data_IF_943452469144
#
_entry.id   IF_943452469144
#
_cell.length_a   1.000
_cell.length_b   1.000
_cell.length_c   1.000
_cell.angle_alpha   90.00
_cell.angle_beta   90.00
_cell.angle_gamma   90.00
#
_symmetry.space_group_name_H-M   'P 1'
#
loop_
_entity.id
_entity.type
_entity.pdbx_description
1 polymer ?
#
# COMPACT_ATOMS: atom_id res chain seq x y z
N UNK A 1 -30.63 16.84 3.06
CA UNK A 1 -30.15 16.17 1.84
C UNK A 1 -29.29 15.37 2.10
N UNK A 2 -29.42 13.97 2.08
CA UNK A 2 -27.83 13.00 2.94
C UNK A 2 -26.69 14.17 2.31
N UNK A 3 -25.77 14.11 2.67
CA UNK A 3 -24.99 14.35 2.19
C UNK A 3 -22.96 13.37 2.37
N UNK A 4 -24.42 12.20 2.33
CA UNK A 4 -23.40 10.75 1.71
C UNK A 4 -23.06 10.38 0.69
N UNK A 5 -23.26 10.99 -0.50
CA UNK A 5 -22.55 10.57 -1.73
C UNK A 5 -21.46 10.74 -2.18
N UNK A 6 -20.13 9.86 -2.01
CA UNK A 6 -19.32 10.50 -2.94
C UNK A 6 -19.48 10.06 -4.22
N UNK A 7 -18.74 11.09 -5.06
CA UNK A 7 -18.39 11.28 -6.33
C UNK A 7 -16.65 11.15 -7.02
N UNK A 8 -16.89 10.71 -8.06
CA UNK A 8 -15.48 11.36 -8.64
C UNK A 8 -15.08 12.35 -9.88
N UNK A 9 -14.75 13.52 -9.68
CA UNK A 9 -14.73 14.41 -10.28
C UNK A 9 -12.94 14.43 -11.30
N UNK A 10 -13.07 14.31 -12.53
CA UNK A 10 -12.31 14.60 -13.47
C UNK A 10 -10.99 15.95 -13.49
N UNK A 11 -9.80 16.01 -12.75
CA UNK A 11 -8.78 17.07 -12.88
C UNK A 11 -8.32 17.13 -14.11
N UNK A 12 -8.81 17.77 -15.32
CA UNK A 12 -8.27 17.87 -16.36
C UNK A 12 -6.81 18.21 -17.05
N UNK A 13 -6.26 18.81 -15.79
CA UNK A 13 -4.70 19.32 -15.58
C UNK A 13 -3.96 18.30 -15.44
N UNK A 14 -4.20 17.70 -14.63
CA UNK A 14 -3.41 16.19 -13.60
C UNK A 14 -3.74 14.68 -14.46
N UNK A 15 -4.95 15.34 -14.85
CA UNK A 15 -5.90 13.84 -15.49
C UNK A 15 -5.81 12.69 -14.59
N UNK A 16 -6.56 13.13 -13.71
CA UNK A 16 -6.87 11.99 -12.94
C UNK A 16 -7.58 12.10 -12.38
N UNK A 17 -8.65 11.39 -11.43
CA UNK A 17 -10.39 10.98 -10.98
C UNK A 17 -9.62 12.15 -9.04
N UNK A 18 -10.49 12.93 -8.51
CA UNK A 18 -10.73 12.88 -7.49
C UNK A 18 -11.73 12.99 -6.75
N UNK A 19 -11.51 11.79 -5.61
CA UNK A 19 -13.19 11.72 -4.95
C UNK A 19 -12.97 12.20 -3.51
N UNK A 20 -14.41 13.23 -4.18
CA UNK A 20 -15.01 13.80 -2.93
C UNK A 20 -15.95 13.19 -2.39
N UNK A 21 -15.79 13.01 -0.89
CA UNK A 21 -16.57 12.48 0.03
C UNK A 21 -16.81 13.39 1.56
N UNK A 22 -17.43 14.15 1.70
CA UNK A 22 -17.54 15.28 2.14
C UNK A 22 -18.22 14.86 3.61
N UNK A 23 -18.87 13.36 4.02
CA UNK A 23 -19.20 12.58 4.50
C UNK A 23 -18.06 12.46 5.99
N UNK A 24 -17.21 12.26 5.45
CA UNK A 24 -15.72 11.95 6.10
C UNK A 24 -15.31 12.56 6.65
N UNK A 25 -15.95 13.86 7.25
CA UNK A 25 -15.61 14.84 8.21
C UNK A 25 -16.09 14.53 9.29
N UNK A 26 -17.53 13.61 9.42
CA UNK A 26 -17.48 13.02 10.68
C UNK A 26 -16.92 11.92 11.37
N UNK A 27 -15.82 10.88 10.54
CA UNK A 27 -14.60 10.53 10.88
C UNK A 27 -14.17 10.44 12.29
N UNK A 28 -13.95 9.36 13.26
CA UNK A 28 -14.00 9.34 14.50
C UNK A 28 -12.27 9.81 14.61
N UNK A 29 -11.56 10.20 15.47
CA UNK A 29 -10.03 10.25 15.70
C UNK A 29 -9.19 9.74 16.65
N UNK A 30 -9.40 9.08 16.96
CA UNK A 30 -7.74 8.05 17.99
C UNK A 30 -8.77 8.10 18.97
N UNK A 31 -10.23 7.90 19.30
CA UNK A 31 -10.86 7.70 20.43
C UNK A 31 -10.05 6.80 21.42
N UNK A 32 -9.99 7.21 22.51
CA UNK A 32 -9.42 6.66 24.12
C UNK A 32 -10.24 5.32 24.33
N UNK A 33 -11.33 6.11 24.82
CA UNK A 33 -12.15 5.08 26.19
C UNK A 33 -12.75 3.62 24.93
N UNK A 34 -12.37 3.57 23.00
CA UNK A 34 -13.42 2.16 22.76
C UNK A 34 -12.86 2.00 22.02
N UNK A 35 -12.62 1.08 21.31
CA UNK A 35 -11.88 0.78 19.59
C UNK A 35 -13.16 -0.57 19.67
N UNK A 36 -13.56 0.19 18.02
CA UNK A 36 -14.95 -0.45 17.21
C UNK A 36 -13.88 -2.36 17.12
N UNK A 37 -13.11 -2.25 16.82
CA UNK A 37 -12.60 -3.32 16.46
C UNK A 37 -11.52 -4.77 17.39
N UNK A 38 -11.78 -4.05 18.37
CA UNK A 38 -11.67 -5.27 19.92
C UNK A 38 -12.39 -5.88 19.98
N UNK A 39 -12.43 -7.12 19.99
CA UNK A 39 -13.61 -8.08 20.35
C UNK A 39 -14.28 -7.80 21.93
N UNK A 40 -15.60 -7.89 21.79
CA UNK A 40 -16.36 -7.46 22.51
C UNK A 40 -17.48 -6.03 22.49
N UNK A 41 -16.74 -5.66 21.32
CA UNK A 41 -17.32 -4.34 20.84
C UNK A 41 -18.66 -4.43 20.52
N UNK A 42 -18.87 -5.58 20.37
CA UNK A 42 -20.49 -5.55 18.97
C UNK A 42 -20.09 -5.12 17.62
N UNK A 43 -19.33 -4.68 16.97
CA UNK A 43 -18.81 -3.82 15.89
C UNK A 43 -17.81 -5.70 14.61
N UNK A 44 -17.43 -6.43 15.86
CA UNK A 44 -16.59 -7.30 15.35
C UNK A 44 -16.85 -8.77 15.90
N UNK A 45 -17.02 -9.78 15.34
CA UNK A 45 -16.84 -11.05 15.91
C UNK A 45 -15.72 -10.87 17.29
N UNK A 46 -16.59 -11.98 18.18
CA UNK A 46 -15.65 -11.58 19.10
C UNK A 46 -14.20 -12.71 19.18
N UNK A 47 -14.53 -13.68 18.04
CA UNK A 47 -13.37 -14.64 17.94
C UNK A 47 -12.84 -14.63 16.61
N UNK A 48 -12.00 -13.66 16.38
CA UNK A 48 -11.37 -13.70 14.85
C UNK A 48 -9.64 -13.62 15.24
N UNK A 49 -9.29 -13.89 14.04
CA UNK A 49 -7.58 -14.10 14.07
C UNK A 49 -7.10 -12.90 13.13
N UNK A 50 -7.72 -13.02 11.62
CA UNK A 50 -7.64 -11.40 10.44
C UNK A 50 -8.94 -11.57 10.09
N UNK A 51 -9.40 -10.25 9.78
CA UNK A 51 -10.71 -9.67 9.23
C UNK A 51 -11.06 -9.10 8.22
N UNK A 52 -11.38 -9.33 7.32
CA UNK A 52 -11.94 -7.82 6.83
C UNK A 52 -13.50 -7.08 7.04
N UNK A 53 -12.60 -5.88 7.50
CA UNK A 53 -14.15 -5.09 8.05
C UNK A 53 -14.36 -3.90 7.16
N UNK A 54 -15.76 -4.14 6.36
CA UNK A 54 -16.01 -3.04 5.64
C UNK A 54 -15.87 -1.91 6.41
N UNK A 55 -15.34 -0.56 5.50
CA UNK A 55 -15.35 0.94 6.17
C UNK A 55 -16.53 1.24 6.28
N UNK A 56 -16.68 2.01 7.59
CA UNK A 56 -17.71 2.75 8.16
C UNK A 56 -17.60 4.09 7.33
N UNK A 57 -17.14 4.73 6.85
CA UNK A 57 -17.06 5.87 6.27
C UNK A 57 -16.48 5.69 4.58
N UNK A 58 -16.80 4.75 4.06
CA UNK A 58 -15.90 4.42 2.48
C UNK A 58 -15.88 5.52 1.53
N UNK A 59 -15.10 6.08 0.69
CA UNK A 59 -14.91 7.11 -0.22
C UNK A 59 -15.59 6.22 -1.82
N UNK A 60 -15.82 5.02 -1.76
CA UNK A 60 -15.70 3.93 -2.54
C UNK A 60 -16.50 2.82 -2.71
N UNK A 61 -17.71 3.02 -3.17
CA UNK A 61 -18.71 1.70 -3.04
C UNK A 61 -19.03 0.78 -4.18
N UNK A 62 -19.30 -0.64 -4.25
CA UNK A 62 -19.86 -1.36 -5.08
C UNK A 62 -21.28 -1.18 -5.36
N UNK A 63 -21.74 -0.49 -4.15
CA UNK A 63 -23.01 0.14 -4.40
C UNK A 63 -23.31 1.86 -4.64
N UNK A 64 -21.89 2.00 -5.20
CA UNK A 64 -21.91 3.70 -5.48
C UNK A 64 -23.18 4.29 -6.07
N UNK A 65 -23.96 5.50 -5.07
CA UNK A 65 -24.84 5.90 -5.82
C UNK A 65 -24.70 6.96 -7.08
N UNK A 66 -25.69 7.53 -7.63
CA UNK A 66 -25.10 7.91 -8.63
C UNK A 66 -24.94 9.61 -7.99
N UNK A 67 -23.84 10.43 -8.97
CA UNK A 67 -23.66 11.29 -8.23
C UNK A 67 -24.33 12.51 -8.37
N UNK A 68 -24.54 13.80 -7.64
CA UNK A 68 -25.04 14.63 -7.15
C UNK A 68 -24.48 16.03 -8.12
N UNK A 69 -23.81 16.01 -8.87
CA UNK A 69 -22.84 16.91 -9.45
C UNK A 69 -23.13 16.30 -11.09
N UNK A 70 -24.06 17.36 -11.79
CA UNK A 70 -23.84 17.30 -13.71
C UNK A 70 -22.30 16.84 -13.79
N UNK A 71 -22.55 16.19 -14.59
CA UNK A 71 -21.35 15.96 -15.86
C UNK A 71 -20.98 16.77 -16.64
N UNK A 72 -20.32 17.32 -17.26
CA UNK A 72 -19.80 17.89 -18.08
C UNK A 72 -18.70 17.41 -19.24
N UNK A 73 -18.90 17.32 -20.67
CA UNK A 73 -17.82 17.24 -21.72
C UNK A 73 -16.12 17.37 -20.45
N UNK A 74 -16.29 18.79 -20.20
CA UNK A 74 -15.34 19.53 -19.69
C UNK A 74 -14.55 19.26 -18.29
N UNK A 75 -15.96 18.90 -17.26
CA UNK A 75 -15.80 18.64 -15.99
C UNK A 75 -16.61 17.38 -16.00
N UNK A 76 -15.85 16.30 -16.22
CA UNK A 76 -16.43 14.76 -16.69
C UNK A 76 -16.91 14.42 -14.89
N UNK A 77 -17.85 13.90 -14.23
CA UNK A 77 -18.10 13.24 -13.32
C UNK A 77 -18.71 12.13 -13.14
N UNK A 78 -18.31 11.08 -12.41
CA UNK A 78 -19.02 9.60 -12.26
C UNK A 78 -19.40 9.51 -11.01
N UNK A 79 -19.46 8.00 -10.94
CA UNK A 79 -19.72 7.26 -9.59
C UNK A 79 -18.71 6.73 -9.02
N UNK A 80 -18.11 6.91 -7.65
CA UNK A 80 -17.57 6.67 -6.84
C UNK A 80 -17.45 4.99 -6.68
N UNK A 81 -17.39 4.06 -7.53
CA UNK A 81 -17.60 2.95 -8.00
C UNK A 81 -16.16 2.40 -7.21
N UNK A 82 -16.31 1.21 -6.46
CA UNK A 82 -15.17 0.60 -5.74
C UNK A 82 -15.22 -0.14 -4.61
N UNK A 83 -14.33 -0.11 -3.81
CA UNK A 83 -14.46 -0.98 -2.57
C UNK A 83 -13.43 0.21 -1.89
N UNK A 84 -13.65 0.14 -0.09
CA UNK A 84 -13.04 0.60 0.68
C UNK A 84 -13.26 -0.25 1.88
N UNK A 85 -12.41 -0.76 2.30
CA UNK A 85 -12.20 -2.09 3.51
C UNK A 85 -10.94 -1.81 4.08
N UNK A 86 -10.95 -2.06 5.56
CA UNK A 86 -10.42 -2.45 6.98
C UNK A 86 -9.71 -3.43 6.84
N UNK A 87 -8.53 -3.99 6.96
CA UNK A 87 -8.20 -4.95 7.05
C UNK A 87 -7.46 -5.43 8.57
N UNK A 88 -8.62 -6.18 9.70
CA UNK A 88 -8.06 -5.95 11.06
C UNK A 88 -6.62 -7.49 10.73
N UNK A 89 -5.36 -7.02 11.60
CA UNK A 89 -4.07 -7.81 11.71
C UNK A 89 -4.14 -8.92 12.73
N UNK A 90 -5.25 -8.65 13.85
CA UNK A 90 -4.93 -9.18 15.08
C UNK A 90 -6.20 -8.62 16.08
N UNK A 91 -6.66 -9.25 17.12
CA UNK A 91 -7.83 -8.97 17.99
C UNK A 91 -7.26 -8.50 19.38
N UNK A 92 -5.91 -8.49 19.64
CA UNK A 92 -4.99 -7.84 20.36
C UNK A 92 -4.86 -6.16 19.95
N UNK A 93 -5.15 -5.35 20.31
CA UNK A 93 -5.24 -3.60 20.59
C UNK A 93 -3.63 -3.42 20.05
N UNK A 94 -2.82 -4.09 21.12
CA UNK A 94 -2.05 -3.43 21.13
C UNK A 94 -0.40 -3.83 20.65
N UNK A 95 -0.68 -5.01 19.53
CA UNK A 95 -0.12 -5.61 18.60
C UNK A 95 0.54 -4.79 17.64
N UNK A 96 1.20 -5.22 16.52
CA UNK A 96 1.69 -4.52 15.32
C UNK A 96 2.30 -5.30 14.12
N UNK A 97 2.29 -5.46 13.04
CA UNK A 97 3.12 -6.63 11.65
C UNK A 97 4.09 -7.03 12.49
N UNK A 98 5.51 -6.45 13.25
CA UNK A 98 6.88 -6.72 13.69
C UNK A 98 6.60 -7.66 15.09
N UNK A 99 5.36 -7.53 15.49
CA UNK A 99 5.47 -8.22 16.30
C UNK A 99 4.59 -9.60 16.76
N UNK A 100 4.01 -10.01 15.24
CA UNK A 100 2.79 -11.00 14.72
C UNK A 100 4.23 -11.84 14.72
N UNK A 101 3.36 -13.37 14.76
CA UNK A 101 4.14 -14.63 14.25
C UNK A 101 4.09 -14.63 13.13
N UNK A 102 5.06 -15.54 12.23
CA UNK A 102 4.99 -15.68 10.86
C UNK A 102 3.90 -16.46 10.79
N UNK A 103 3.68 -17.30 10.97
CA UNK A 103 2.26 -17.72 11.28
C UNK A 103 1.11 -16.83 10.70
N UNK A 104 0.90 -16.08 12.19
CA UNK A 104 -0.58 -14.98 11.52
C UNK A 104 -0.23 -14.24 10.48
N UNK A 105 1.01 -13.54 10.26
CA UNK A 105 1.15 -13.11 8.36
C UNK A 105 1.02 -13.77 7.59
N UNK A 106 1.07 -15.23 7.50
CA UNK A 106 0.64 -16.21 6.41
C UNK A 106 -0.92 -16.08 6.50
N UNK A 107 -1.58 -16.04 7.53
CA UNK A 107 -2.82 -16.06 7.82
C UNK A 107 -3.44 -14.42 7.06
N UNK A 108 -2.75 -13.36 7.18
CA UNK A 108 -2.72 -12.15 6.72
C UNK A 108 -2.70 -12.04 5.18
N UNK A 109 -1.68 -13.00 4.92
CA UNK A 109 -1.49 -12.89 3.34
C UNK A 109 -2.24 -13.75 2.42
N UNK A 110 -2.99 -14.46 3.31
CA UNK A 110 -4.14 -15.53 2.20
C UNK A 110 -5.68 -15.01 2.96
N UNK A 111 -5.37 -13.86 3.58
CA UNK A 111 -6.89 -13.22 3.61
C UNK A 111 -6.69 -11.94 2.46
N UNK A 112 -5.70 -11.42 2.44
CA UNK A 112 -5.27 -10.32 1.23
C UNK A 112 -5.35 -11.12 -0.08
N UNK A 113 -5.32 -12.04 -0.20
CA UNK A 113 -5.05 -12.97 -1.36
C UNK A 113 -6.65 -13.60 -1.61
N UNK A 114 -7.56 -13.65 -0.80
CA UNK A 114 -8.84 -13.67 -0.89
C UNK A 114 -9.68 -13.20 -1.60
N UNK A 115 -9.34 -11.65 -0.64
CA UNK A 115 -9.78 -10.68 -0.68
C UNK A 115 -9.94 -10.25 -2.24
N UNK A 116 -8.49 -9.86 -2.86
CA UNK A 116 -8.29 -9.66 -4.04
C UNK A 116 -8.75 -10.61 -5.28
N UNK A 117 -9.29 -11.83 -4.83
CA UNK A 117 -9.71 -12.34 -5.99
C UNK A 117 -10.81 -12.05 -5.91
N UNK A 118 -11.76 -12.20 -4.78
CA UNK A 118 -13.18 -11.60 -4.43
C UNK A 118 -13.64 -10.14 -5.41
N UNK A 119 -12.72 -9.21 -4.90
CA UNK A 119 -12.77 -7.83 -5.69
C UNK A 119 -12.57 -7.70 -7.33
N UNK A 120 -11.52 -8.47 -7.40
CA UNK A 120 -11.00 -8.98 -9.19
C UNK A 120 -12.45 -9.57 -9.99
N UNK A 121 -13.60 -10.00 -9.01
CA UNK A 121 -14.57 -10.62 -10.20
C UNK A 121 -15.20 -9.52 -10.32
N UNK A 122 -15.57 -8.01 -9.93
CA UNK A 122 -15.78 -7.50 -10.46
C UNK A 122 -15.51 -6.78 -11.46
N UNK A 123 -15.91 -6.42 -12.59
CA UNK A 123 -15.77 -6.68 -14.10
C UNK A 123 -15.21 -4.35 -14.08
N UNK A 124 -15.77 -4.19 -13.16
CA UNK A 124 -15.79 -2.55 -13.14
C UNK A 124 -14.92 -2.19 -12.54
N UNK A 125 -14.21 -3.12 -11.76
CA UNK A 125 -12.98 -2.73 -10.74
C UNK A 125 -11.50 -2.93 -11.71
N UNK A 126 -10.78 -1.95 -11.95
CA UNK A 126 -9.37 -2.10 -13.03
C UNK A 126 -8.31 -1.77 -11.96
N UNK A 127 -8.39 -1.88 -10.89
CA UNK A 127 -6.98 -1.66 -10.17
C UNK A 127 -7.29 -2.01 -8.49
N UNK A 128 -6.88 -2.56 -7.88
CA UNK A 128 -6.77 -3.44 -6.06
C UNK A 128 -5.75 -2.80 -5.69
N UNK A 129 -5.65 -2.20 -4.50
CA UNK A 129 -5.02 -0.94 -3.51
C UNK A 129 -4.42 -1.79 -2.23
N UNK A 130 -3.58 -2.34 -1.60
CA UNK A 130 -3.51 -3.36 -0.46
C UNK A 130 -2.47 -2.03 0.05
N UNK A 131 -2.86 -1.28 0.84
CA UNK A 131 -2.23 -0.45 1.90
C UNK A 131 -1.97 -1.12 3.52
N UNK A 132 -0.86 -0.72 4.25
CA UNK A 132 -0.90 -0.17 5.57
C UNK A 132 -0.71 1.20 5.87
N UNK A 133 -1.33 2.19 6.72
CA UNK A 133 -0.37 3.16 7.41
C UNK A 133 -0.36 2.86 8.83
N UNK A 134 0.95 2.93 9.69
CA UNK A 134 1.10 2.70 10.85
C UNK A 134 1.54 3.78 11.18
N UNK A 135 0.62 4.65 12.49
CA UNK A 135 1.45 5.99 13.18
C UNK A 135 0.70 6.68 13.19
N UNK A 136 0.68 7.83 14.54
CA UNK A 136 0.02 8.67 14.10
C UNK A 136 -0.10 10.03 13.78
N UNK A 137 1.63 10.37 13.13
CA UNK A 137 2.37 11.35 12.06
C UNK A 137 1.86 10.52 10.76
N UNK A 138 1.34 9.67 10.34
CA UNK A 138 0.85 9.26 9.00
C UNK A 138 -0.70 9.63 8.95
N UNK A 139 -1.15 10.34 10.04
CA UNK A 139 -3.00 10.40 10.23
C UNK A 139 -3.33 9.35 10.55
N UNK A 140 -2.62 8.32 10.55
CA UNK A 140 -3.89 6.38 11.30
C UNK A 140 -4.72 7.63 12.20
N UNK A 141 -6.40 7.10 12.63
CA UNK A 141 -7.08 7.66 12.92
C UNK A 141 -7.70 6.74 14.09
N UNK A 142 -7.22 5.08 14.06
CA UNK A 142 -7.88 4.20 14.50
C UNK A 142 -6.05 3.52 14.99
N UNK A 143 -5.95 3.22 16.42
CA UNK A 143 -4.34 2.35 16.71
C UNK A 143 -4.38 1.05 16.35
N UNK A 144 -5.60 0.29 16.53
CA UNK A 144 -5.53 -0.68 16.27
C UNK A 144 -4.76 -1.55 15.54
N UNK A 145 -4.10 -2.46 15.22
CA UNK A 145 -3.52 -3.25 14.06
C UNK A 145 -4.14 -3.19 12.91
N UNK A 146 -4.27 -2.28 11.79
CA UNK A 146 -5.05 -2.74 10.66
C UNK A 146 -4.25 -2.47 9.03
N UNK A 147 -5.02 -2.88 8.30
CA UNK A 147 -3.92 -2.21 6.96
C UNK A 147 -5.78 -1.97 6.22
N UNK A 148 -5.54 -2.12 4.83
CA UNK A 148 -6.87 -1.27 4.15
C UNK A 148 -6.77 -1.61 2.57
N UNK A 149 -8.01 -2.25 2.32
CA UNK A 149 -8.09 -2.47 0.64
C UNK A 149 -8.75 -1.74 -0.16
N UNK A 150 -8.38 -0.92 -1.16
CA UNK A 150 -9.30 -0.29 -1.58
C UNK A 150 -9.24 -0.72 -2.83
N UNK A 151 -10.20 -0.64 -3.71
CA UNK A 151 -10.70 -0.91 -5.17
C UNK A 151 -10.89 -0.05 -5.81
N UNK A 152 -10.36 0.85 -7.12
CA UNK A 152 -10.37 1.37 -8.20
C UNK A 152 -11.41 0.92 -9.45
N UNK A 153 -12.23 1.86 -10.26
CA UNK A 153 -12.81 1.60 -11.46
C UNK A 153 -11.89 2.27 -12.54
N UNK A 154 -10.71 2.76 -11.94
CA UNK A 154 -9.38 3.32 -13.08
C UNK A 154 -8.28 3.13 -12.16
N UNK A 155 -6.95 3.35 -13.14
CA UNK A 155 -5.72 3.06 -12.55
C UNK A 155 -5.09 4.40 -11.99
N UNK A 156 -4.44 4.43 -10.94
CA UNK A 156 -4.38 5.57 -10.23
C UNK A 156 -3.06 5.86 -10.75
N UNK A 157 -3.07 7.25 -10.66
CA UNK A 157 -1.90 8.03 -11.85
C UNK A 157 -0.36 7.42 -11.63
N UNK A 158 0.00 7.22 -10.18
CA UNK A 158 1.31 7.08 -9.94
C UNK A 158 1.70 5.90 -10.63
N UNK A 159 0.19 4.51 -10.57
CA UNK A 159 0.91 3.41 -11.34
C UNK A 159 0.89 3.48 -12.94
N UNK A 160 -0.35 4.30 -13.35
CA UNK A 160 -0.75 4.82 -14.63
C UNK A 160 0.95 5.09 -15.08
N UNK A 161 1.80 5.91 -14.69
CA UNK A 161 3.20 6.12 -14.82
C UNK A 161 4.15 5.23 -14.79
N UNK A 162 3.79 4.74 -13.58
CA UNK A 162 4.89 3.21 -13.82
C UNK A 162 4.61 2.22 -14.95
N UNK A 163 3.23 1.73 -14.75
CA UNK A 163 2.68 0.95 -16.44
C UNK A 163 3.71 1.69 -17.82
N UNK A 164 2.90 3.03 -18.08
CA UNK A 164 4.00 3.76 -19.16
C UNK A 164 5.20 3.06 -19.08
N UNK A 165 5.98 3.52 -18.39
CA UNK A 165 7.64 3.41 -18.16
C UNK A 165 7.78 2.00 -18.03
N UNK A 166 7.44 1.15 -17.74
CA UNK A 166 7.25 0.05 -17.53
C UNK A 166 7.51 -0.58 -19.29
N UNK A 167 6.36 -0.48 -19.73
CA UNK A 167 5.79 -0.87 -20.96
C UNK A 167 6.91 -0.33 -22.44
N UNK A 168 7.48 1.03 -22.24
CA UNK A 168 8.04 1.98 -22.90
C UNK A 168 9.63 0.87 -22.72
N UNK A 169 10.26 0.16 -21.89
CA UNK A 169 11.64 -0.59 -21.15
C UNK A 169 10.96 -1.76 -21.79
N UNK A 170 10.23 -2.45 -22.02
CA UNK A 170 9.99 -3.77 -22.11
C UNK A 170 10.25 -3.70 -23.41
N UNK A 171 9.25 -2.53 -24.30
CA UNK A 171 9.61 -2.43 -26.12
C UNK A 171 11.16 -2.20 -26.63
N UNK A 172 11.23 -1.21 -25.57
CA UNK A 172 12.47 -1.11 -25.94
C UNK A 172 13.68 -2.42 -26.03
N UNK A 173 13.84 -2.93 -24.95
CA UNK A 173 14.67 -3.81 -24.37
C UNK A 173 14.60 -5.45 -24.76
N UNK A 174 14.00 -5.54 -25.86
CA UNK A 174 13.84 -7.26 -26.19
C UNK A 174 12.55 -8.04 -25.01
N UNK A 175 11.63 -7.39 -24.71
CA UNK A 175 10.77 -7.96 -23.32
C UNK A 175 11.33 -7.77 -22.40
N UNK A 176 12.34 -7.53 -21.63
CA UNK A 176 13.05 -7.41 -20.54
C UNK A 176 12.03 -6.29 -19.52
N UNK A 177 11.58 -6.96 -18.43
CA UNK A 177 10.37 -6.26 -17.80
C UNK A 177 12.06 -5.27 -16.90
N UNK A 178 11.15 -4.19 -16.53
CA UNK A 178 12.46 -2.99 -16.24
C UNK A 178 12.20 -3.53 -14.27
N UNK A 179 11.41 -3.75 -13.82
CA UNK A 179 11.79 -4.43 -12.38
C UNK A 179 12.67 -5.35 -11.90
N UNK A 180 12.68 -6.00 -12.91
CA UNK A 180 13.62 -7.87 -13.01
C UNK A 180 14.73 -7.00 -13.46
N UNK A 181 14.89 -6.01 -14.63
CA UNK A 181 16.13 -4.90 -14.78
C UNK A 181 16.75 -4.02 -12.91
N UNK A 182 16.01 -3.89 -12.79
CA UNK A 182 16.29 -3.24 -11.31
C UNK A 182 16.54 -3.91 -10.65
N UNK A 183 16.24 -5.21 -10.11
CA UNK A 183 15.91 -6.34 -9.36
C UNK A 183 17.70 -6.91 -9.39
N UNK A 184 17.76 -7.11 -10.47
CA UNK A 184 19.25 -8.08 -11.00
C UNK A 184 20.39 -6.47 -10.44
N UNK A 185 20.31 -5.89 -11.12
CA UNK A 185 21.31 -4.44 -10.22
C UNK A 185 21.74 -4.58 -9.10
N UNK A 186 20.75 -4.44 -8.10
CA UNK A 186 20.43 -4.54 -6.86
C UNK A 186 21.00 -5.67 -6.20
N UNK A 187 20.46 -6.85 -6.96
CA UNK A 187 21.36 -8.26 -6.48
C UNK A 187 22.94 -8.17 -6.68
N UNK A 188 23.27 -7.61 -8.14
CA UNK A 188 24.74 -7.56 -8.12
C UNK A 188 25.82 -6.62 -7.53
N UNK A 189 24.96 -5.48 -7.41
CA UNK A 189 25.71 -4.51 -6.42
C UNK A 189 26.16 -5.14 -4.72
N UNK A 190 24.67 -5.48 -4.55
CA UNK A 190 24.24 -5.24 -3.15
C UNK A 190 24.34 -4.50 -2.12
N UNK A 191 24.90 -2.93 -2.31
CA UNK A 191 25.21 -2.34 -1.75
C UNK A 191 23.79 -1.20 -0.78
N UNK A 192 22.91 -1.90 -1.54
CA UNK A 192 21.06 -0.83 -0.92
C UNK A 192 20.41 -2.08 -0.28
N UNK A 193 20.74 -3.66 -0.39
CA UNK A 193 20.33 -4.68 0.27
C UNK A 193 20.06 -4.70 1.99
N UNK A 194 18.92 -4.45 2.20
CA UNK A 194 18.51 -4.60 3.54
C UNK A 194 18.60 -5.93 4.31
N UNK A 195 17.33 -6.61 3.58
CA UNK A 195 17.38 -8.46 3.99
C UNK A 195 16.94 -8.95 2.73
N UNK A 196 17.52 -10.05 2.52
CA UNK A 196 16.72 -11.03 1.49
C UNK A 196 16.77 -12.15 2.36
N UNK A 197 15.68 -13.22 0.93
CA UNK A 197 15.31 -14.50 1.72
C UNK A 197 15.59 -15.53 0.23
N UNK A 198 15.10 -16.42 0.09
CA UNK A 198 15.15 -17.10 -1.35
C UNK A 198 14.33 -16.59 -2.49
N UNK A 199 13.08 -16.35 -1.42
CA UNK A 199 12.01 -15.49 -2.59
C UNK A 199 11.99 -14.42 -2.90
N UNK A 200 12.52 -13.58 -1.72
CA UNK A 200 12.40 -12.10 -2.07
C UNK A 200 13.08 -11.48 -1.37
N UNK A 201 13.63 -9.75 -1.90
CA UNK A 201 14.87 -9.02 -1.40
C UNK A 201 13.84 -7.71 -1.44
N UNK A 202 14.04 -7.28 0.14
CA UNK A 202 14.05 -6.05 0.74
C UNK A 202 15.36 -4.96 0.40
N UNK A 203 15.30 -3.57 -0.41
CA UNK A 203 16.49 -2.97 -1.24
C UNK A 203 16.10 -1.20 -0.40
N UNK A 204 16.79 -0.55 -0.22
CA UNK A 204 16.71 0.99 -0.51
C UNK A 204 16.72 0.94 -1.72
N UNK A 205 15.78 1.70 -2.61
CA UNK A 205 16.20 2.09 -3.57
C UNK A 205 17.05 3.13 -4.57
N UNK A 206 17.82 3.06 -5.32
CA UNK A 206 18.87 3.90 -5.94
C UNK A 206 18.33 5.64 -5.71
N UNK A 207 16.89 5.69 -6.27
CA UNK A 207 16.56 6.54 -6.63
C UNK A 207 15.44 6.89 -5.26
N UNK A 208 15.76 6.61 -3.68
CA UNK A 208 14.54 6.74 -3.09
C UNK A 208 14.58 8.16 -2.65
N UNK A 209 13.28 8.58 -2.20
CA UNK A 209 12.85 9.82 -2.32
C UNK A 209 12.77 10.35 -0.40
N UNK A 210 12.26 8.86 0.21
CA UNK A 210 12.23 9.00 1.75
C UNK A 210 13.53 8.55 2.28
N UNK A 211 14.09 8.91 3.52
CA UNK A 211 15.10 8.85 4.35
C UNK A 211 15.21 7.09 4.28
N UNK A 212 14.41 6.43 4.83
CA UNK A 212 14.57 5.02 4.82
C UNK A 212 13.67 4.26 4.00
N UNK A 213 13.39 4.61 2.88
CA UNK A 213 12.24 3.98 1.71
C UNK A 213 12.85 2.77 1.70
N UNK A 214 12.40 1.77 1.36
CA UNK A 214 12.41 0.56 1.30
C UNK A 214 11.85 0.24 0.11
N UNK A 215 12.02 -0.71 -0.87
CA UNK A 215 11.27 -1.65 -1.99
C UNK A 215 11.49 -2.95 -1.34
N UNK A 216 10.45 -3.99 -1.50
CA UNK A 216 10.07 -5.39 -0.98
C UNK A 216 9.84 -6.20 -2.64
N UNK A 217 10.59 -7.09 -3.49
CA UNK A 217 10.49 -7.00 -4.62
C UNK A 217 10.22 -8.60 -4.59
N UNK A 218 9.78 -9.79 -5.19
CA UNK A 218 9.73 -11.10 -5.61
C UNK A 218 11.29 -11.45 -6.63
N UNK A 219 11.62 -12.09 -6.62
CA UNK A 219 12.68 -12.65 -6.84
C UNK A 219 11.86 -13.08 -8.48
N UNK A 220 11.38 -13.94 -8.18
CA UNK A 220 10.42 -14.49 -9.58
C UNK A 220 9.69 -13.39 -10.13
N UNK A 221 9.51 -13.39 -11.30
CA UNK A 221 8.71 -12.47 -12.16
C UNK A 221 7.45 -12.76 -11.95
N UNK A 222 6.40 -11.96 -10.93
CA UNK A 222 5.05 -12.31 -10.63
C UNK A 222 4.25 -10.77 -10.87
N UNK A 223 3.27 -10.21 -11.09
CA UNK A 223 2.61 -9.72 -11.05
C UNK A 223 1.32 -9.01 -10.39
N UNK A 224 0.76 -9.95 -9.41
CA UNK A 224 -0.01 -9.98 -8.64
C UNK A 224 0.14 -10.60 -7.14
N UNK A 225 -0.48 -10.22 -6.31
CA UNK A 225 0.05 -11.48 -5.33
C UNK A 225 -0.71 -13.01 -5.12
N UNK A 226 -1.60 -12.95 -5.72
CA UNK A 226 -2.31 -14.11 -6.03
C UNK A 226 -1.41 -14.93 -6.73
N UNK A 227 -0.60 -14.64 -7.50
CA UNK A 227 0.08 -15.45 -8.07
C UNK A 227 1.59 -16.02 -7.42
N UNK A 228 1.75 -15.72 -5.73
CA UNK A 228 2.20 -16.65 -4.62
C UNK A 228 1.45 -17.85 -4.54
N UNK A 229 1.64 -18.65 -4.92
CA UNK A 229 0.94 -20.50 -4.53
C UNK A 229 2.14 -21.34 -3.69
N UNK A 230 2.85 -21.27 -3.56
CA UNK A 230 3.94 -22.19 -2.84
C UNK A 230 3.84 -21.70 -1.43
N UNK A 231 3.46 -22.59 -0.44
CA UNK A 231 3.86 -22.79 0.87
C UNK A 231 5.18 -21.82 1.04
N UNK A 232 5.93 -22.05 0.56
CA UNK A 232 7.80 -21.76 0.80
C UNK A 232 7.57 -19.93 0.40
N UNK A 233 6.89 -20.07 -0.75
CA UNK A 233 7.19 -18.33 -1.13
C UNK A 233 5.94 -17.50 0.08
N UNK A 234 4.90 -17.80 0.33
CA UNK A 234 3.96 -17.38 1.32
C UNK A 234 5.01 -17.42 2.36
N UNK A 235 6.11 -18.03 3.25
CA UNK A 235 6.66 -18.16 4.20
C UNK A 235 7.52 -16.99 3.99
N UNK A 236 8.15 -17.11 3.04
CA UNK A 236 9.79 -16.49 2.86
C UNK A 236 9.42 -14.69 2.67
N UNK A 237 7.41 -14.43 1.80
CA UNK A 237 7.07 -13.54 1.75
C UNK A 237 6.59 -12.91 3.69
N UNK A 238 6.35 -13.32 3.90
CA UNK A 238 5.80 -13.30 5.78
C UNK A 238 6.61 -13.03 6.30
N UNK A 239 7.97 -13.97 6.66
CA UNK A 239 9.13 -13.48 6.92
C UNK A 239 9.70 -12.46 6.88
N UNK A 240 10.27 -11.54 5.40
CA UNK A 240 10.92 -10.73 5.25
C UNK A 240 9.96 -9.20 5.37
N UNK A 241 8.85 -9.47 5.25
CA UNK A 241 8.03 -8.36 6.16
C UNK A 241 7.91 -7.91 7.66
N UNK A 242 8.03 -9.59 8.24
CA UNK A 242 8.39 -9.28 9.40
C UNK A 242 9.83 -8.64 9.69
N UNK A 243 10.68 -9.53 9.13
CA UNK A 243 12.33 -9.19 9.46
C UNK A 243 12.67 -7.51 9.30
N UNK A 244 11.94 -6.36 8.00
CA UNK A 244 12.10 -5.28 7.94
C UNK A 244 11.28 -4.53 8.84
N UNK A 245 10.33 -4.83 8.80
CA UNK A 245 9.18 -3.89 10.27
C UNK A 245 9.68 -4.03 11.39
N UNK A 246 10.76 -5.33 11.94
CA UNK A 246 11.85 -5.26 13.24
C UNK A 246 12.73 -4.26 12.88
N UNK A 247 13.45 -4.24 12.20
CA UNK A 247 14.66 -3.91 11.76
C UNK A 247 13.85 -2.17 12.00
N UNK A 248 12.67 -1.41 11.30
CA UNK A 248 12.48 -0.30 11.21
C UNK A 248 11.63 0.13 13.55
N UNK A 249 11.73 -0.64 13.68
CA UNK A 249 11.08 -0.53 15.34
C UNK A 249 12.44 -0.53 16.09
N UNK A 250 13.33 -1.39 15.20
CA UNK A 250 14.78 -1.22 16.20
C UNK A 250 16.10 0.16 15.75
N UNK A 251 15.48 0.77 14.88
CA UNK A 251 16.06 2.12 14.43
C UNK A 251 16.50 3.13 15.24
N UNK A 252 14.67 3.41 15.37
CA UNK A 252 15.28 4.25 16.78
C UNK A 252 14.49 4.31 18.17
N UNK A 253 14.46 2.64 18.29
CA UNK A 253 13.78 2.28 19.62
C UNK A 253 12.33 2.60 20.03
N UNK A 254 11.33 2.84 18.82
CA UNK A 254 9.93 2.92 18.95
C UNK A 254 9.44 2.96 17.78
N UNK A 255 8.11 2.53 18.68
CA UNK A 255 7.46 1.73 17.15
C UNK A 255 7.21 2.72 15.52
N UNK A 256 7.80 2.18 15.17
CA UNK A 256 8.62 3.17 13.95
C UNK A 256 7.35 3.13 12.60
N UNK A 257 6.39 4.64 12.71
CA UNK A 257 5.40 4.70 11.51
C UNK A 257 6.37 4.66 10.26
N UNK A 258 5.13 3.92 9.23
CA UNK A 258 5.51 3.81 7.57
C UNK A 258 4.28 3.86 6.90
N UNK A 259 4.14 3.94 6.17
CA UNK A 259 3.02 3.74 4.95
C UNK A 259 3.60 2.27 4.03
N UNK A 260 3.08 1.53 4.00
CA UNK A 260 3.40 -0.01 3.14
C UNK A 260 2.13 0.15 2.20
N UNK A 261 3.07 -0.10 1.03
CA UNK A 261 1.70 -0.03 -0.43
C UNK A 261 2.16 -1.09 -1.10
N UNK A 262 1.46 -1.85 -1.62
CA UNK A 262 1.54 -2.90 -2.50
C UNK A 262 1.48 -2.41 -4.10
N UNK A 263 2.29 -2.43 -4.89
CA UNK A 263 2.05 -2.23 -6.91
C UNK A 263 1.94 -3.54 -6.64
N UNK A 264 1.02 -3.92 -8.07
CA UNK A 264 0.58 -4.95 -8.49
C UNK A 264 -0.35 -4.51 -10.14
N UNK A 265 -0.24 -5.49 -10.56
CA UNK A 265 -0.47 -5.01 -12.06
C UNK A 265 -2.29 -5.22 -11.87
N UNK A 266 -2.80 -4.01 -12.93
CA UNK A 266 -4.22 -3.75 -13.24
C UNK A 266 -5.03 -5.38 -13.27
N UNK A 267 -6.52 -5.31 -12.89
CA UNK A 267 -7.47 -6.01 -13.12
C UNK A 267 -8.49 -5.79 -14.25
N UNK A 268 -8.98 -6.99 -14.68
CA UNK A 268 -10.05 -6.54 -16.22
C UNK A 268 -9.25 -5.67 -17.02
N UNK A 269 -8.30 -5.27 -17.16
CA UNK A 269 -8.03 -4.07 -18.23
C UNK A 269 -6.73 -4.91 -19.14
N UNK A 270 -6.37 -5.87 -19.58
CA UNK A 270 -5.74 -6.78 -20.49
C UNK A 270 -4.47 -7.79 -19.60
N UNK A 271 -3.67 -7.53 -20.15
CA UNK A 271 -2.33 -8.39 -19.78
C UNK A 271 -1.27 -7.31 -19.48
N UNK A 272 -0.10 -7.66 -18.08
CA UNK A 272 1.03 -6.66 -18.08
C UNK A 272 2.00 -7.30 -17.71
N UNK A 273 2.73 -8.40 -19.27
CA UNK A 273 4.15 -9.07 -18.59
C UNK A 273 4.96 -7.96 -18.84
N UNK A 274 5.22 -6.72 -18.57
CA UNK A 274 6.06 -5.24 -18.53
C UNK A 274 6.19 -5.26 -16.86
N UNK A 275 4.89 -5.56 -16.02
CA UNK A 275 5.08 -5.03 -14.87
C UNK A 275 5.42 -6.09 -14.12
N UNK A 276 5.83 -5.76 -12.56
CA UNK A 276 6.54 -6.89 -11.49
C UNK A 276 5.36 -6.36 -10.20
N UNK A 277 5.00 -7.49 -9.50
CA UNK A 277 4.40 -6.89 -7.79
C UNK A 277 5.36 -6.64 -7.06
N UNK A 278 5.51 -5.23 -6.27
CA UNK A 278 6.67 -4.75 -5.72
C UNK A 278 5.74 -4.32 -4.43
N UNK A 279 6.28 -4.31 -3.09
CA UNK A 279 5.71 -3.31 -2.26
C UNK A 279 7.08 -2.20 -1.79
N UNK A 280 6.47 -0.92 -1.60
CA UNK A 280 6.84 0.25 -1.03
C UNK A 280 7.01 0.71 0.10
N UNK A 281 7.91 0.72 1.21
CA UNK A 281 7.65 1.20 2.54
C UNK A 281 8.13 2.63 2.53
N UNK A 282 7.50 3.78 2.73
CA UNK A 282 7.58 5.03 2.90
C UNK A 282 7.67 5.79 4.52
N UNK A 283 8.94 5.53 5.05
CA UNK A 283 8.66 6.29 6.34
C UNK A 283 8.78 7.59 6.61
N UNK A 284 7.85 8.71 7.83
CA UNK A 284 8.17 9.84 7.40
C UNK A 284 9.29 10.30 8.20
N UNK A 285 10.20 9.63 8.92
CA UNK A 285 11.36 10.00 9.78
C UNK A 285 12.76 10.21 9.04
N UNK A 286 13.60 11.06 9.08
CA UNK A 286 15.00 11.22 8.61
C UNK A 286 15.85 11.27 9.97
N UNK A 287 15.28 11.63 10.95
CA UNK A 287 16.22 10.61 12.28
C UNK A 287 15.33 11.03 12.81
N UNK A 288 15.89 10.34 14.42
CA UNK A 288 15.18 10.15 15.96
C UNK A 288 13.34 10.91 16.25
N UNK A 289 13.97 12.41 15.97
CA UNK A 289 13.79 13.85 16.06
C UNK A 289 12.94 14.11 15.17
N UNK A 290 13.17 14.20 13.95
CA UNK A 290 12.86 15.40 12.63
C UNK A 290 12.09 14.17 12.00
N UNK A 291 11.04 14.82 10.80
CA UNK A 291 10.12 14.11 10.56
C UNK A 291 10.88 14.66 8.91
N UNK A 292 10.49 13.90 7.82
CA UNK A 292 9.98 14.45 6.46
C UNK A 292 9.05 14.73 5.72
N UNK A 293 8.59 16.15 5.70
CA UNK A 293 7.38 16.83 5.26
C UNK A 293 7.19 16.75 3.86
N UNK A 294 6.01 15.97 3.65
CA UNK A 294 6.13 16.48 2.15
C UNK A 294 5.30 18.00 1.55
N UNK A 295 6.23 19.17 1.08
CA UNK A 295 6.16 20.75 1.54
C UNK A 295 6.15 21.10 0.34
N UNK A 296 6.03 22.08 -0.23
CA UNK A 296 5.49 22.99 -1.52
C UNK A 296 6.26 21.86 -2.82
N UNK A 297 7.46 21.89 -2.41
CA UNK A 297 8.16 21.00 -3.89
C UNK A 297 7.47 19.63 -4.02
N UNK A 298 7.63 18.71 -3.06
CA UNK A 298 6.76 17.43 -3.00
C UNK A 298 5.41 17.70 -3.43
N UNK A 299 4.42 18.04 -2.83
CA UNK A 299 3.45 18.40 -2.97
C UNK A 299 2.69 19.40 -3.99
N UNK A 300 3.76 20.38 -4.73
CA UNK A 300 3.44 21.46 -5.77
C UNK A 300 4.34 21.16 -7.03
N UNK A 301 5.55 20.48 -6.84
CA UNK A 301 5.97 20.47 -8.53
C UNK A 301 6.23 18.75 -8.38
N UNK A 302 5.77 17.46 -7.54
CA UNK A 302 6.22 16.32 -7.76
C UNK A 302 7.47 16.42 -7.86
N UNK A 303 8.24 17.13 -7.21
CA UNK A 303 9.75 16.67 -7.00
C UNK A 303 10.23 16.78 -5.86
N UNK A 304 10.84 15.10 -5.20
CA UNK A 304 11.44 14.91 -4.11
C UNK A 304 12.60 14.62 -3.88
N UNK A 305 12.89 15.82 -2.72
CA UNK A 305 13.97 15.87 -1.78
C UNK A 305 14.48 15.07 -0.87
N UNK A 306 15.65 14.46 -1.09
CA UNK A 306 15.65 13.18 -0.16
C UNK A 306 17.17 13.83 0.20
N UNK A 307 17.02 13.79 1.97
CA UNK A 307 18.39 14.90 2.34
C UNK A 307 19.15 13.56 3.01
N UNK A 308 19.39 12.24 2.33
CA UNK A 308 20.49 11.31 2.71
C UNK A 308 20.93 10.11 1.92
N UNK A 309 21.66 9.30 1.67
CA UNK A 309 22.31 8.66 0.88
C UNK A 309 21.51 7.51 1.02
N UNK A 310 21.33 6.87 -0.19
CA UNK A 310 20.59 5.33 0.14
C UNK A 310 21.39 4.38 0.68
N UNK A 311 22.61 4.30 -0.20
CA UNK A 311 23.58 3.30 0.35
C UNK A 311 23.86 3.08 1.89
N UNK A 312 24.18 4.54 2.75
CA UNK A 312 24.25 4.68 3.96
C UNK A 312 23.39 3.72 5.07
N UNK A 313 21.91 4.42 4.37
CA UNK A 313 20.63 3.88 5.80
C UNK A 313 20.42 2.55 5.28
N UNK A 314 20.75 2.22 4.09
CA UNK A 314 20.48 0.64 3.62
C UNK A 314 22.31 -0.45 5.08
N UNK A 315 22.77 0.46 4.95
CA UNK A 315 23.99 -0.14 5.70
C UNK A 315 23.59 -0.21 7.25
N UNK A 316 23.16 0.84 7.72
CA UNK A 316 22.20 1.22 9.22
C UNK A 316 21.08 0.11 8.84
N UNK A 317 20.06 0.09 8.42
CA UNK A 317 19.27 -1.30 8.41
C UNK A 317 19.68 -2.57 8.69
N UNK A 318 20.55 -2.51 7.56
CA UNK A 318 21.17 -4.30 7.45
C UNK A 318 21.82 -4.34 8.97
N UNK A 319 22.54 -3.59 9.59
CA UNK A 319 22.97 -4.13 10.92
C UNK A 319 22.40 -3.98 12.20
N UNK A 320 20.71 -4.00 11.95
CA UNK A 320 20.07 -3.95 13.46
C UNK A 320 19.24 -5.13 13.06
#
# INVERSE_FOLDING_TARGET
MSKQASELRWNPILKEWVAIAAHRQERPQMPKDWCPFCPGSGSVPDNYDVLVYPNDFPTLSLKAPDPLTESTDFYPVTKAFGACDVVLYHPDHNTSLPQLTVEHIIKLIHLWQQRFNELKSHIGIKYIFIFENKGEVIGVTMPHPHGQIYSFSYIPPKIAIELESSKEYFAKNKNECLFCKILSLELTHKERIVVENDSFVAFIPFYARWPYEVHVYSKRHLQIITEFTSDKEIHDFASILKSLTQKYDKLFGFSFPYMMVMHQAPVNDGAYPFYHFHIEFYPPYRSKIKLKYLAGCESGAGTFINDTIPEEKAAELREL
#
